data_IF_512749618607
#
_entry.id   IF_512749618607
#
_cell.length_a   1.000
_cell.length_b   1.000
_cell.length_c   1.000
_cell.angle_alpha   90.00
_cell.angle_beta   90.00
_cell.angle_gamma   90.00
#
_symmetry.space_group_name_H-M   'P 1'
#
loop_
_entity.id
_entity.type
_entity.pdbx_description
1 polymer ?
#
# COMPACT_ATOMS: atom_id res chain seq x y z
N UNK A 1 -19.25 -2.41 16.62
CA UNK A 1 -18.14 -1.47 15.69
C UNK A 1 -16.97 -2.58 16.04
N UNK A 2 -16.28 -2.03 14.76
CA UNK A 2 -14.76 -3.33 14.62
C UNK A 2 -13.81 -2.44 15.03
N UNK A 3 -13.15 -2.64 14.99
CA UNK A 3 -11.84 -1.52 15.22
C UNK A 3 -10.71 -2.59 15.38
N UNK A 4 -9.43 -2.00 14.65
CA UNK A 4 -8.21 -3.02 14.62
C UNK A 4 -7.15 -1.70 15.09
N UNK A 5 -6.34 -2.35 15.38
CA UNK A 5 -5.01 -1.70 16.11
C UNK A 5 -3.90 -1.78 15.11
N UNK A 6 -3.75 -1.16 14.19
CA UNK A 6 -2.76 -0.92 12.68
C UNK A 6 -1.40 -2.00 13.32
N UNK A 7 -1.02 -1.07 14.53
CA UNK A 7 0.23 -1.33 14.75
C UNK A 7 0.45 -2.79 15.25
N UNK A 8 -0.89 -3.65 15.46
CA UNK A 8 -0.87 -4.93 16.39
C UNK A 8 -0.97 -5.84 14.81
N UNK A 9 -1.49 -5.28 13.84
CA UNK A 9 -1.58 -5.98 13.04
C UNK A 9 -0.70 -6.19 11.85
N UNK A 10 0.83 -5.51 12.06
CA UNK A 10 2.00 -5.71 11.17
C UNK A 10 2.59 -7.05 10.76
N UNK A 11 2.57 -7.54 9.96
CA UNK A 11 3.38 -8.58 9.81
C UNK A 11 4.48 -8.65 8.80
N UNK A 12 5.87 -8.71 8.77
CA UNK A 12 6.38 -8.96 8.33
C UNK A 12 7.48 -10.46 7.79
N UNK A 13 7.43 -10.50 6.33
CA UNK A 13 8.28 -11.56 5.65
C UNK A 13 8.97 -11.29 5.51
N UNK A 14 10.93 -12.25 5.38
CA UNK A 14 11.68 -12.32 4.33
C UNK A 14 12.11 -12.54 3.12
N UNK A 15 10.68 -13.36 2.60
CA UNK A 15 10.68 -14.09 1.52
C UNK A 15 9.88 -12.51 0.46
N UNK A 16 8.96 -11.80 1.15
CA UNK A 16 8.16 -10.63 0.12
C UNK A 16 7.46 -9.88 0.81
N UNK A 17 7.17 -9.09 0.83
CA UNK A 17 5.70 -7.83 1.27
C UNK A 17 4.74 -8.86 1.70
N UNK A 18 4.04 -8.00 3.24
CA UNK A 18 2.87 -8.63 3.28
C UNK A 18 2.12 -7.99 3.28
N UNK A 19 0.67 -7.73 2.77
CA UNK A 19 -0.44 -7.69 2.70
C UNK A 19 -1.22 -7.73 3.73
N UNK A 20 -1.66 -7.27 4.88
CA UNK A 20 -2.83 -7.91 5.78
C UNK A 20 -3.87 -7.22 5.58
N UNK A 21 -4.97 -7.40 5.77
CA UNK A 21 -6.11 -7.04 5.48
C UNK A 21 -6.83 -6.36 7.00
N UNK A 22 -6.97 -5.34 6.96
CA UNK A 22 -7.99 -4.52 7.96
C UNK A 22 -9.39 -5.00 7.85
N UNK A 23 -10.00 -4.24 7.04
CA UNK A 23 -11.53 -4.16 6.38
C UNK A 23 -11.38 -4.29 5.21
N UNK A 24 -12.75 -5.26 4.70
CA UNK A 24 -13.26 -5.24 3.87
C UNK A 24 -14.61 -5.66 3.30
N UNK A 25 -15.36 -4.48 2.76
CA UNK A 25 -16.28 -4.88 2.33
C UNK A 25 -16.97 -4.16 0.87
N UNK A 26 -17.98 -4.53 0.44
CA UNK A 26 -18.06 -4.69 -1.02
C UNK A 26 -17.74 -3.74 -2.14
N UNK A 27 -17.42 -2.23 -1.29
CA UNK A 27 -17.26 -0.88 -1.99
C UNK A 27 -15.57 -1.09 -1.86
N UNK A 28 -15.15 -1.15 -0.92
CA UNK A 28 -13.85 -1.03 -0.35
C UNK A 28 -13.04 -1.95 0.17
N UNK A 29 -12.02 -1.83 0.36
CA UNK A 29 -10.99 -2.71 1.27
C UNK A 29 -9.49 -1.75 1.58
N UNK A 30 -9.66 -2.13 3.38
CA UNK A 30 -8.05 -1.29 3.64
C UNK A 30 -7.23 -2.08 3.98
N UNK A 31 -6.03 -2.11 3.74
CA UNK A 31 -4.98 -3.24 4.19
C UNK A 31 -4.20 -2.50 5.06
N UNK A 32 -2.71 -3.05 5.65
CA UNK A 32 -1.60 -2.80 5.47
C UNK A 32 -0.53 -3.58 4.82
N UNK A 33 0.81 -2.70 4.63
CA UNK A 33 1.61 -3.25 3.60
C UNK A 33 2.75 -2.97 4.63
N UNK A 34 3.56 -4.21 4.77
CA UNK A 34 5.05 -4.07 5.30
C UNK A 34 5.92 -5.02 4.31
N UNK A 35 6.88 -3.83 4.62
CA UNK A 35 7.76 -4.30 3.36
C UNK A 35 9.06 -4.32 4.57
N UNK A 36 9.76 -5.24 4.31
CA UNK A 36 11.39 -5.34 4.73
C UNK A 36 12.18 -4.41 3.90
N UNK A 37 13.79 -4.06 4.13
CA UNK A 37 14.50 -3.78 3.15
C UNK A 37 14.39 -4.42 1.69
N UNK A 38 14.69 -3.92 0.32
CA UNK A 38 14.47 -4.53 -0.61
C UNK A 38 13.16 -4.77 -1.56
N UNK A 39 12.03 -5.07 -0.66
CA UNK A 39 10.74 -5.46 -1.14
C UNK A 39 10.20 -4.17 -1.85
N UNK A 40 8.93 -4.98 -2.77
CA UNK A 40 8.50 -3.84 -3.74
C UNK A 40 6.99 -4.79 -3.74
N UNK A 41 6.24 -3.99 -4.11
CA UNK A 41 4.93 -4.34 -4.90
C UNK A 41 5.44 -3.38 -6.19
N UNK A 42 5.31 -4.87 -7.25
CA UNK A 42 5.45 -4.52 -8.87
C UNK A 42 4.73 -3.42 -9.29
N UNK A 43 5.03 -2.86 -10.29
CA UNK A 43 4.17 -1.89 -11.09
C UNK A 43 3.11 -3.22 -11.53
N UNK A 44 2.16 -2.59 -11.23
CA UNK A 44 0.69 -3.02 -12.32
C UNK A 44 -0.95 -1.69 -12.27
N UNK A 45 -1.60 -2.01 -12.61
CA UNK A 45 -2.74 -1.06 -12.48
C UNK A 45 -3.81 -1.98 -12.52
N UNK A 46 -5.29 -1.16 -11.84
CA UNK A 46 -5.90 -1.64 -11.43
C UNK A 46 -7.83 -0.84 -12.26
N UNK A 47 -8.51 -2.01 -13.47
CA UNK A 47 -9.17 -1.22 -14.09
C UNK A 47 -10.06 -0.78 -13.15
N UNK A 48 -10.97 0.71 -13.05
CA UNK A 48 -11.61 0.91 -12.64
C UNK A 48 -11.88 1.44 -10.82
N UNK A 49 -10.52 1.18 -10.36
CA UNK A 49 -10.61 1.22 -8.97
C UNK A 49 -9.27 2.47 -8.33
N UNK A 50 -9.26 3.19 -7.82
CA UNK A 50 -8.93 4.45 -7.14
C UNK A 50 -7.81 3.78 -6.01
N UNK A 51 -6.53 4.07 -5.74
CA UNK A 51 -6.21 3.42 -4.48
C UNK A 51 -5.00 4.68 -3.96
N UNK A 52 -5.23 4.16 -2.41
CA UNK A 52 -4.34 5.64 -1.76
C UNK A 52 -3.71 4.73 -1.01
N UNK A 53 -2.17 5.35 -0.96
CA UNK A 53 -0.99 4.86 -0.25
C UNK A 53 -0.74 5.75 0.81
N UNK A 54 -1.02 5.61 2.11
CA UNK A 54 -0.30 6.38 3.32
C UNK A 54 0.56 5.90 4.33
N UNK A 55 1.99 6.65 4.12
CA UNK A 55 2.98 6.16 4.70
C UNK A 55 2.85 5.98 6.70
N UNK A 56 2.91 5.26 7.02
CA UNK A 56 2.66 5.45 8.80
C UNK A 56 4.56 4.83 9.07
N UNK A 57 5.04 4.34 9.02
CA UNK A 57 6.51 4.35 9.03
C UNK A 57 7.83 4.05 8.19
N UNK A 58 8.67 4.46 8.21
CA UNK A 58 9.78 4.33 6.80
C UNK A 58 9.37 5.37 5.65
N UNK A 59 10.30 4.98 4.62
CA UNK A 59 10.33 5.79 3.20
C UNK A 59 10.33 5.06 2.17
N UNK A 60 9.68 5.04 0.99
CA UNK A 60 9.32 3.95 0.06
C UNK A 60 9.97 5.30 -1.44
N UNK A 61 9.64 4.28 -2.29
CA UNK A 61 9.85 4.91 -3.79
C UNK A 61 8.27 4.53 -4.44
N UNK A 62 7.83 5.96 -4.47
CA UNK A 62 6.55 5.42 -5.23
C UNK A 62 6.45 6.04 -6.51
N UNK A 63 5.46 4.89 -7.54
CA UNK A 63 5.49 5.35 -9.01
C UNK A 63 4.04 5.18 -9.09
N UNK A 64 3.88 6.60 -9.81
CA UNK A 64 2.62 6.44 -10.44
C UNK A 64 2.20 6.90 -11.93
N UNK A 65 2.23 6.26 -13.08
CA UNK A 65 2.38 6.77 -13.99
C UNK A 65 4.06 6.68 -14.27
N UNK A 66 4.13 8.04 -15.26
CA UNK A 66 5.55 8.17 -15.47
C UNK A 66 5.88 9.06 -14.01
N UNK A 67 5.72 9.33 -12.65
CA UNK A 67 6.01 10.02 -11.92
C UNK A 67 6.69 9.09 -11.23
N UNK A 68 7.94 9.49 -10.25
CA UNK A 68 8.32 8.73 -9.00
C UNK A 68 8.73 9.67 -8.06
N UNK A 69 8.29 8.99 -7.15
CA UNK A 69 8.54 9.95 -5.82
C UNK A 69 9.14 9.42 -4.42
N UNK A 70 9.74 9.62 -3.90
CA UNK A 70 10.56 9.64 -2.41
C UNK A 70 9.18 9.58 -1.19
N UNK A 71 8.53 8.84 -0.66
CA UNK A 71 7.53 9.51 0.15
C UNK A 71 8.24 8.97 1.72
N UNK A 72 7.73 10.09 2.47
CA UNK A 72 8.28 9.52 4.27
C UNK A 72 7.20 9.85 5.08
N UNK A 73 6.73 9.36 5.92
CA UNK A 73 5.92 8.91 7.00
C UNK A 73 4.79 10.51 7.32
N UNK A 74 3.34 10.26 7.24
CA UNK A 74 2.12 10.95 7.35
C UNK A 74 2.46 11.76 5.24
N UNK A 75 2.95 10.97 4.56
CA UNK A 75 2.49 11.75 3.19
C UNK A 75 1.56 10.85 2.48
N UNK A 76 0.85 10.78 1.78
CA UNK A 76 -0.39 10.34 1.04
C UNK A 76 0.10 10.52 -0.27
N UNK A 77 -0.12 9.42 -1.33
CA UNK A 77 -0.63 9.80 -2.67
C UNK A 77 -1.69 8.96 -3.63
N UNK A 78 -2.24 9.52 -4.48
CA UNK A 78 -3.33 8.63 -5.00
C UNK A 78 -2.89 8.28 -6.27
N UNK A 79 -3.07 6.91 -6.29
CA UNK A 79 -2.76 5.88 -7.55
C UNK A 79 -4.02 5.94 -8.33
N UNK A 80 -4.35 7.04 -9.29
CA UNK A 80 -6.02 7.02 -9.91
C UNK A 80 -6.39 5.24 -10.61
N UNK A 81 -7.59 5.28 -11.43
CA UNK A 81 -8.08 4.13 -11.50
C UNK A 81 -6.94 3.89 -12.88
N UNK A 82 -6.30 2.45 -13.24
CA UNK A 82 -6.06 2.44 -14.91
C UNK A 82 -4.75 3.28 -14.80
N UNK A 83 -4.35 3.49 -14.18
CA UNK A 83 -2.57 4.27 -13.96
C UNK A 83 -1.94 3.47 -13.16
N UNK A 84 -0.87 2.96 -14.19
CA UNK A 84 0.58 2.07 -13.56
C UNK A 84 1.37 2.81 -12.39
N UNK A 85 0.72 1.42 -11.09
CA UNK A 85 1.71 1.87 -10.17
C UNK A 85 2.53 0.88 -9.18
N UNK A 86 3.20 1.31 -8.05
CA UNK A 86 4.22 0.18 -7.64
C UNK A 86 4.68 1.26 -6.11
N UNK A 87 5.41 0.02 -5.42
CA UNK A 87 6.12 0.97 -4.36
C UNK A 87 7.28 0.12 -3.88
N UNK A 88 8.25 0.91 -3.73
CA UNK A 88 9.90 -0.26 -3.37
C UNK A 88 10.20 0.32 -2.21
N UNK A 89 10.67 -0.53 -1.19
CA UNK A 89 11.73 -0.01 0.15
C UNK A 89 12.82 -0.07 -0.75
N UNK A 90 13.75 1.12 -0.73
CA UNK A 90 14.42 1.27 -1.37
C UNK A 90 15.62 1.30 -0.08
N UNK A 91 15.00 1.56 1.60
CA UNK A 91 15.47 2.37 2.56
C UNK A 91 16.36 0.98 3.01
N UNK A 92 16.94 0.80 4.10
CA UNK A 92 17.93 0.49 5.68
C UNK A 92 16.77 -0.62 6.34
N UNK A 93 15.45 0.18 6.37
CA UNK A 93 14.40 -0.20 7.37
C UNK A 93 13.09 -0.23 7.02
N UNK A 94 12.41 -0.60 7.48
CA UNK A 94 11.03 -1.24 7.24
C UNK A 94 10.28 -0.14 7.02
N UNK A 95 9.18 -0.32 5.85
CA UNK A 95 8.36 0.29 5.31
C UNK A 95 6.40 -0.13 5.46
N UNK A 96 6.14 0.91 6.04
CA UNK A 96 4.65 0.33 6.83
C UNK A 96 4.21 1.56 5.73
N UNK A 97 2.58 0.93 5.31
CA UNK A 97 1.78 1.39 4.20
C UNK A 97 0.22 1.26 4.89
N UNK A 98 -0.38 2.60 4.97
CA UNK A 98 -1.82 2.30 5.03
C UNK A 98 -2.23 2.46 3.81
N UNK A 99 -3.38 1.34 3.23
CA UNK A 99 -3.25 1.35 1.61
C UNK A 99 -4.97 1.19 1.81
N UNK A 100 -5.54 1.81 1.12
CA UNK A 100 -7.25 2.10 0.51
C UNK A 100 -7.26 1.46 -0.64
N UNK A 101 -8.36 0.98 -1.48
CA UNK A 101 -8.85 0.92 -2.53
C UNK A 101 -10.45 0.94 -2.45
N UNK A 102 -10.95 1.84 -3.97
CA UNK A 102 -12.68 1.55 -4.20
C UNK A 102 -12.86 1.84 -5.59
N UNK A 103 -13.46 1.58 -5.88
CA UNK A 103 -14.76 0.65 -5.79
C UNK A 103 -13.18 -1.02 -5.35
N UNK A 104 -13.89 -1.95 -4.72
CA UNK A 104 -13.39 -3.05 -4.50
C UNK A 104 -12.97 -3.71 -5.25
N UNK A 105 -11.82 -3.76 -5.88
CA UNK A 105 -11.27 -4.43 -7.20
C UNK A 105 -11.76 -6.27 -6.55
N UNK A 106 -11.67 -6.44 -5.83
CA UNK A 106 -11.78 -8.28 -5.35
C UNK A 106 -12.89 -8.46 -5.09
N UNK A 107 -14.15 -7.76 -5.61
CA UNK A 107 -15.29 -7.59 -5.95
C UNK A 107 -16.24 -7.46 -6.76
N UNK A 108 -16.27 -7.95 -7.73
CA UNK A 108 -17.09 -7.80 -9.14
C UNK A 108 -18.84 -8.13 -8.89
#
# INVERSE_FOLDING_TARGET
>A
MEVRDVKSERRFSTEKMKKVNLFETERMFADVYCLEPGQEQKRHAHSGADKIYFVLEGTGSFHIGDDERQLAPDQIVLAPADVEHGVRNHSDNRLVLLVFMAPNPNKA
#
